data_IF_089127756047
#
_entry.id   IF_089127756047
#
_cell.length_a   1.000
_cell.length_b   1.000
_cell.length_c   1.000
_cell.angle_alpha   90.00
_cell.angle_beta   90.00
_cell.angle_gamma   90.00
#
_symmetry.space_group_name_H-M   'P 1'
#
loop_
_entity.id
_entity.type
_entity.pdbx_description
1 polymer ?
#
# COMPACT_ATOMS: atom_id res chain seq x y z
N UNK A 1 -44.52 -28.01 6.78
CA UNK A 1 -43.28 -27.62 7.50
C UNK A 1 -42.07 -28.62 6.66
N UNK A 2 -41.64 -27.43 5.60
CA UNK A 2 -40.03 -27.60 5.05
C UNK A 2 -39.44 -25.81 5.04
N UNK A 3 -39.21 -25.16 5.65
CA UNK A 3 -38.67 -23.62 5.28
C UNK A 3 -37.52 -23.75 4.28
N UNK A 4 -38.35 -22.66 3.18
CA UNK A 4 -37.46 -22.24 2.35
C UNK A 4 -36.47 -20.70 3.30
N UNK A 5 -34.87 -21.18 2.50
CA UNK A 5 -34.11 -20.93 3.13
C UNK A 5 -34.05 -19.36 2.07
N UNK A 6 -34.10 -18.39 2.91
CA UNK A 6 -34.19 -16.86 2.07
C UNK A 6 -32.72 -17.13 1.81
N UNK A 7 -32.01 -17.20 0.92
CA UNK A 7 -30.73 -16.83 0.52
C UNK A 7 -30.93 -14.48 0.46
N UNK A 8 -30.73 -14.57 1.45
CA UNK A 8 -30.63 -12.78 1.04
C UNK A 8 -29.31 -12.36 0.41
N UNK A 9 -29.84 -12.00 -1.36
CA UNK A 9 -28.90 -10.94 -1.66
C UNK A 9 -28.06 -10.27 -0.96
N UNK A 10 -26.68 -10.83 -0.96
CA UNK A 10 -25.84 -9.73 -0.29
C UNK A 10 -25.64 -8.58 -1.54
N UNK A 11 -25.95 -7.57 -0.87
CA UNK A 11 -26.31 -6.43 -1.48
C UNK A 11 -24.24 -5.65 -1.27
N UNK A 12 -23.64 -5.62 -2.58
CA UNK A 12 -22.67 -4.96 -2.91
C UNK A 12 -22.42 -3.30 -1.99
N UNK A 13 -24.01 -2.68 -2.54
CA UNK A 13 -24.05 -1.97 -1.63
C UNK A 13 -23.35 -1.37 -0.07
N UNK A 14 -23.64 -2.60 0.72
CA UNK A 14 -23.36 -2.59 2.27
C UNK A 14 -22.04 -2.38 2.61
N UNK A 15 -21.27 -3.12 1.27
CA UNK A 15 -19.65 -3.64 1.20
C UNK A 15 -18.79 -1.86 1.11
N UNK A 16 -19.59 -0.85 0.12
CA UNK A 16 -18.85 0.30 -0.29
C UNK A 16 -19.34 1.27 0.96
N UNK A 17 -20.38 1.43 1.28
CA UNK A 17 -20.71 1.87 2.50
C UNK A 17 -19.52 1.80 3.62
N UNK A 18 -19.11 0.66 4.59
CA UNK A 18 -18.42 0.43 5.10
C UNK A 18 -17.08 1.00 4.59
N UNK A 19 -16.39 0.62 3.85
CA UNK A 19 -15.35 1.42 3.36
C UNK A 19 -15.32 3.18 3.27
N UNK A 20 -16.65 3.76 3.06
CA UNK A 20 -16.49 5.36 2.85
C UNK A 20 -16.18 5.56 4.54
N UNK A 21 -16.65 4.95 4.93
CA UNK A 21 -16.46 5.10 6.94
C UNK A 21 -14.93 4.60 7.35
N UNK A 22 -14.38 4.10 6.42
CA UNK A 22 -13.25 3.58 6.90
C UNK A 22 -12.15 4.88 6.21
N UNK A 23 -12.41 5.45 4.91
CA UNK A 23 -11.91 6.45 4.29
C UNK A 23 -11.68 7.75 5.39
N UNK A 24 -13.35 7.80 5.78
CA UNK A 24 -13.10 9.26 6.87
C UNK A 24 -12.32 9.12 7.87
N UNK A 25 -12.28 7.78 8.48
CA UNK A 25 -11.35 7.43 9.90
C UNK A 25 -10.19 7.62 9.79
N UNK A 26 -9.51 7.30 8.60
CA UNK A 26 -8.53 7.74 7.89
C UNK A 26 -8.09 9.12 7.98
N UNK A 27 -8.72 10.14 7.56
CA UNK A 27 -8.96 11.07 7.35
C UNK A 27 -8.10 12.53 8.27
N UNK A 28 -8.75 11.92 9.61
CA UNK A 28 -9.07 12.53 11.18
C UNK A 28 -7.29 11.92 11.59
N UNK A 29 -7.12 10.97 11.55
CA UNK A 29 -6.07 10.49 11.89
C UNK A 29 -4.56 10.67 10.99
N UNK A 30 -4.78 11.46 10.15
CA UNK A 30 -3.61 12.03 9.35
C UNK A 30 -2.75 13.41 10.08
N UNK A 31 -4.16 14.11 10.51
CA UNK A 31 -3.88 14.78 11.30
C UNK A 31 -2.55 15.08 12.64
N UNK A 32 -3.04 13.74 13.19
CA UNK A 32 -2.39 13.75 13.98
C UNK A 32 -0.94 13.08 13.96
N UNK A 33 -0.72 12.52 13.29
CA UNK A 33 0.34 11.64 12.39
C UNK A 33 1.84 12.58 11.98
N UNK A 34 0.81 13.74 11.73
CA UNK A 34 1.78 14.93 10.44
C UNK A 34 2.64 15.65 12.02
N UNK A 35 2.22 16.19 13.28
CA UNK A 35 2.24 16.98 14.21
C UNK A 35 3.50 15.59 14.80
N UNK A 36 3.47 14.53 14.64
CA UNK A 36 4.56 13.51 15.43
C UNK A 36 5.86 13.39 14.67
N UNK A 37 5.97 13.82 13.00
CA UNK A 37 6.47 13.61 11.79
C UNK A 37 7.42 14.79 12.17
N UNK A 38 6.82 15.91 12.27
CA UNK A 38 7.66 17.35 12.44
C UNK A 38 8.32 16.87 13.49
N UNK A 39 8.56 16.68 14.66
CA UNK A 39 9.02 16.32 15.65
C UNK A 39 10.24 15.47 15.88
N UNK A 40 10.05 15.15 14.86
CA UNK A 40 11.62 14.16 14.86
C UNK A 40 12.28 14.33 14.07
N UNK A 41 12.36 15.61 13.46
CA UNK A 41 13.83 16.12 12.83
C UNK A 41 14.94 16.95 13.17
N UNK A 42 14.76 17.00 14.54
CA UNK A 42 15.66 17.67 14.93
C UNK A 42 16.82 17.25 15.94
N UNK A 43 17.34 15.89 15.77
CA UNK A 43 18.27 15.48 16.49
C UNK A 43 18.88 14.41 15.23
N UNK A 44 19.81 15.19 14.63
CA UNK A 44 21.41 14.82 14.01
C UNK A 44 21.94 15.74 13.37
N UNK A 45 23.26 16.43 14.02
CA UNK A 45 24.06 17.26 13.32
C UNK A 45 25.37 16.60 12.73
N UNK A 46 25.59 16.98 11.95
CA UNK A 46 27.35 17.42 11.48
C UNK A 46 27.61 18.20 10.20
N UNK A 47 28.06 19.35 10.40
CA UNK A 47 29.42 20.47 9.61
C UNK A 47 29.07 20.29 7.95
N UNK A 48 29.07 21.43 7.56
CA UNK A 48 30.38 21.99 6.96
C UNK A 48 29.66 23.88 6.80
N UNK A 49 30.77 25.13 7.35
CA UNK A 49 30.57 26.22 7.15
C UNK A 49 30.32 27.19 5.29
N UNK A 50 29.24 27.47 5.29
CA UNK A 50 29.63 29.02 4.68
C UNK A 50 28.36 29.47 4.70
N UNK A 51 28.72 30.86 5.57
CA UNK A 51 27.69 31.87 5.08
C UNK A 51 27.54 32.66 3.59
N UNK A 52 26.67 32.79 2.79
CA UNK A 52 26.09 34.36 2.90
C UNK A 52 24.20 34.23 2.74
N UNK A 53 23.69 35.14 3.09
CA UNK A 53 22.45 35.34 3.20
C UNK A 53 21.84 36.09 1.49
N UNK A 54 20.67 35.27 1.41
CA UNK A 54 20.02 35.80 0.34
C UNK A 54 19.16 35.85 0.35
N UNK A 55 17.69 36.89 -0.31
CA UNK A 55 16.47 37.19 0.21
C UNK A 55 15.31 36.23 -0.36
N UNK A 56 14.59 35.89 0.32
CA UNK A 56 13.03 35.28 0.04
C UNK A 56 12.75 36.15 -1.29
N UNK A 57 12.86 35.63 -2.50
CA UNK A 57 11.79 35.90 -3.20
C UNK A 57 10.66 34.91 -3.26
N UNK A 58 9.59 35.41 -2.70
CA UNK A 58 8.26 34.91 -2.64
C UNK A 58 7.58 34.75 -4.28
N UNK A 59 7.61 33.04 -4.63
CA UNK A 59 7.24 32.84 -5.54
C UNK A 59 6.10 31.98 -5.29
N UNK A 60 4.48 33.05 -5.33
CA UNK A 60 3.16 32.57 -5.56
C UNK A 60 3.51 31.32 -6.75
N UNK A 61 3.16 29.89 -6.51
CA UNK A 61 3.27 29.37 -7.25
C UNK A 61 2.13 28.31 -7.36
N UNK A 62 0.83 28.02 -8.02
CA UNK A 62 -0.64 27.35 -7.77
C UNK A 62 -0.63 26.56 -6.99
N UNK A 63 -1.73 26.25 -6.68
CA UNK A 63 -2.95 25.17 -5.54
C UNK A 63 -2.29 24.02 -6.73
N UNK A 64 -1.30 23.48 -7.05
CA UNK A 64 -1.48 22.32 -7.56
C UNK A 64 -2.28 20.93 -6.56
N UNK A 65 -3.23 20.28 -6.34
CA UNK A 65 -3.63 19.51 -5.55
C UNK A 65 -2.63 18.73 -4.87
N UNK A 66 -1.87 19.11 -3.77
CA UNK A 66 -0.43 18.10 -3.65
C UNK A 66 -1.12 16.94 -3.56
N UNK A 67 -1.04 15.83 -4.48
CA UNK A 67 -1.68 14.09 -3.76
C UNK A 67 -1.30 13.90 -2.59
N UNK A 68 -1.77 13.63 -1.83
CA UNK A 68 -1.15 13.53 -0.08
C UNK A 68 -0.73 11.81 -0.82
N UNK A 69 0.55 11.67 -0.19
CA UNK A 69 1.53 10.65 -0.52
C UNK A 69 1.02 10.13 0.47
N UNK A 70 -0.24 9.18 0.94
CA UNK A 70 -0.62 8.51 2.20
C UNK A 70 -0.46 7.07 1.60
N UNK A 71 0.35 6.12 2.36
CA UNK A 71 0.56 4.71 2.36
C UNK A 71 -0.23 3.62 3.56
N UNK A 72 -0.85 2.56 2.82
CA UNK A 72 -1.35 1.75 4.17
C UNK A 72 0.02 0.77 4.77
N UNK A 73 1.04 0.54 4.05
CA UNK A 73 2.04 -0.23 4.62
C UNK A 73 3.15 0.87 5.10
N UNK A 74 3.80 -0.18 6.09
CA UNK A 74 4.90 0.62 6.74
C UNK A 74 6.15 1.29 6.25
N UNK A 75 6.25 2.31 5.41
CA UNK A 75 7.37 3.07 4.88
C UNK A 75 8.61 2.06 5.60
N UNK A 76 8.58 2.04 6.65
CA UNK A 76 10.23 1.56 7.59
C UNK A 76 10.33 0.33 7.43
N UNK A 77 9.27 -0.18 7.31
CA UNK A 77 9.06 -1.84 6.46
C UNK A 77 9.64 -2.12 5.27
N UNK A 78 9.11 -1.64 4.37
CA UNK A 78 9.44 -1.83 3.32
C UNK A 78 10.75 -1.32 3.29
N UNK A 79 11.21 -0.10 3.66
CA UNK A 79 12.85 0.39 3.22
C UNK A 79 13.85 -1.05 3.84
N UNK A 80 13.33 -1.63 5.28
CA UNK A 80 14.26 -2.45 5.56
C UNK A 80 14.17 -3.93 4.53
N UNK A 81 12.96 -4.00 4.28
CA UNK A 81 12.58 -5.46 3.00
C UNK A 81 13.71 -5.08 1.97
N UNK A 82 13.57 -3.73 1.23
CA UNK A 82 14.69 -3.08 0.44
C UNK A 82 15.96 -3.69 0.67
N UNK A 83 16.45 -3.03 2.13
CA UNK A 83 18.04 -3.52 2.18
C UNK A 83 18.46 -4.82 2.70
N UNK A 84 17.48 -5.48 2.60
CA UNK A 84 18.19 -7.62 2.71
C UNK A 84 19.30 -7.99 0.99
N UNK A 85 18.28 -6.70 0.25
CA UNK A 85 19.80 -6.80 -0.96
C UNK A 85 21.19 -6.76 -0.77
N UNK A 86 21.93 -7.50 -0.76
CA UNK A 86 23.51 -7.04 -0.46
C UNK A 86 23.84 -5.78 -1.34
N UNK A 87 23.07 -6.00 -2.25
CA UNK A 87 23.91 -4.67 -3.54
C UNK A 87 22.79 -3.20 -3.52
N UNK A 88 22.05 -3.21 -2.22
CA UNK A 88 21.70 -2.02 -1.91
C UNK A 88 22.30 -0.94 -1.01
N UNK A 89 22.91 0.02 -1.11
CA UNK A 89 23.58 0.45 -0.34
C UNK A 89 22.19 1.61 0.50
N UNK A 90 21.88 2.94 -0.43
CA UNK A 90 21.44 3.43 0.03
C UNK A 90 19.85 3.89 -0.81
N UNK A 91 18.77 4.04 0.16
CA UNK A 91 17.64 3.83 -0.54
C UNK A 91 16.59 5.42 -0.68
N UNK A 92 16.50 6.15 -1.24
CA UNK A 92 15.87 7.35 -1.46
C UNK A 92 14.50 7.44 -0.66
N UNK A 93 13.96 8.51 -0.03
CA UNK A 93 12.08 8.47 0.65
C UNK A 93 11.26 8.18 -0.67
N UNK A 94 11.89 8.40 -2.24
CA UNK A 94 10.41 8.54 -2.90
C UNK A 94 10.78 7.19 -3.72
N UNK A 95 11.95 6.51 -3.87
CA UNK A 95 11.87 4.82 -4.06
C UNK A 95 10.79 4.13 -3.14
N UNK A 96 11.21 4.80 -1.80
CA UNK A 96 10.68 3.84 -0.70
C UNK A 96 9.08 4.20 -1.18
N UNK A 97 8.25 5.13 -1.01
CA UNK A 97 7.00 5.13 -1.16
C UNK A 97 6.92 4.76 -2.76
N UNK A 98 7.22 5.08 -4.13
CA UNK A 98 7.00 4.22 -4.70
C UNK A 98 6.53 2.42 -5.02
N UNK A 99 7.61 1.77 -4.34
CA UNK A 99 7.85 0.85 -4.21
C UNK A 99 6.65 0.06 -2.90
N UNK A 100 6.21 0.86 -2.16
CA UNK A 100 4.65 0.92 -1.15
C UNK A 100 3.82 0.71 -1.96
N UNK A 101 3.42 1.69 -2.72
CA UNK A 101 2.31 1.92 -3.67
C UNK A 101 2.53 0.68 -4.70
N UNK A 102 3.57 0.37 -5.29
CA UNK A 102 3.74 -0.61 -6.21
C UNK A 102 2.87 -2.03 -5.43
N UNK A 103 3.16 -2.26 -4.38
CA UNK A 103 3.08 -3.51 -3.27
C UNK A 103 1.46 -3.47 -2.96
N UNK A 104 1.14 -2.53 -2.72
CA UNK A 104 -0.69 -2.11 -2.60
C UNK A 104 -1.10 -2.88 -3.69
N UNK A 105 -0.86 -2.17 -4.77
CA UNK A 105 -1.47 -2.46 -6.03
C UNK A 105 -1.41 -3.76 -6.33
N UNK A 106 -0.03 -4.37 -5.85
CA UNK A 106 0.42 -6.08 -6.79
C UNK A 106 -0.77 -6.32 -5.26
N UNK A 107 -0.99 -6.58 -4.29
CA UNK A 107 -1.27 -7.35 -3.77
C UNK A 107 -3.01 -7.44 -3.56
N UNK A 108 -4.04 -6.33 -3.79
CA UNK A 108 -5.35 -6.22 -4.62
C UNK A 108 -5.08 -6.68 -6.00
N UNK A 109 -4.33 -6.78 -6.66
CA UNK A 109 -4.33 -7.92 -8.10
C UNK A 109 -4.37 -8.91 -7.78
N UNK A 110 -3.23 -9.08 -7.23
CA UNK A 110 -3.58 -10.53 -6.67
C UNK A 110 -4.45 -11.35 -6.09
N UNK A 111 -4.59 -10.96 -5.51
CA UNK A 111 -6.28 -10.92 -4.96
C UNK A 111 -7.06 -11.17 -5.14
N UNK A 112 -7.16 -10.19 -5.84
CA UNK A 112 -8.42 -10.33 -6.77
C UNK A 112 -8.50 -11.55 -7.69
N UNK A 113 -6.84 -11.74 -8.46
CA UNK A 113 -7.06 -13.28 -9.82
C UNK A 113 -7.48 -14.13 -9.08
N UNK A 114 -6.50 -14.55 -8.21
CA UNK A 114 -6.55 -15.33 -6.98
C UNK A 114 -8.13 -15.83 -7.24
N UNK A 115 -8.92 -14.63 -6.16
CA UNK A 115 -10.25 -15.08 -6.07
C UNK A 115 -11.17 -15.19 -7.42
N UNK A 116 -10.57 -15.26 -8.77
CA UNK A 116 -11.63 -15.19 -9.37
C UNK A 116 -11.29 -17.01 -9.86
N UNK A 117 -10.16 -17.36 -9.48
CA UNK A 117 -10.22 -18.88 -9.81
C UNK A 117 -10.88 -19.29 -8.74
N UNK A 118 -11.15 -19.12 -7.12
CA UNK A 118 -11.84 -19.71 -6.20
C UNK A 118 -13.35 -19.87 -6.89
N UNK A 119 -13.85 -18.33 -7.27
CA UNK A 119 -15.13 -18.63 -7.43
C UNK A 119 -15.94 -19.01 -8.38
N UNK A 120 -14.71 -19.53 -9.63
CA UNK A 120 -15.14 -20.52 -10.60
C UNK A 120 -15.27 -21.99 -9.72
N UNK A 121 -14.72 -21.84 -8.93
CA UNK A 121 -14.62 -23.36 -8.36
C UNK A 121 -16.05 -23.26 -6.94
N UNK A 122 -16.79 -22.57 -7.13
CA UNK A 122 -18.24 -21.81 -6.49
C UNK A 122 -17.75 -22.02 -5.06
N UNK A 123 -16.77 -21.82 -4.54
CA UNK A 123 -15.89 -21.87 -3.44
C UNK A 123 -15.99 -20.03 -2.88
N UNK A 124 -15.94 -19.49 -1.70
CA UNK A 124 -15.69 -18.43 -0.87
C UNK A 124 -14.68 -18.27 -0.16
N UNK A 125 -13.58 -19.32 -0.07
CA UNK A 125 -12.29 -19.27 0.83
C UNK A 125 -11.50 -19.69 -0.22
N UNK A 126 -10.80 -18.41 -0.57
CA UNK A 126 -9.11 -18.77 -1.06
C UNK A 126 -8.39 -19.99 -0.52
N UNK A 127 -7.89 -20.73 -1.49
CA UNK A 127 -6.63 -22.10 -0.80
C UNK A 127 -6.02 -21.51 -1.82
N UNK A 128 -4.71 -22.34 -1.13
CA UNK A 128 -3.17 -22.07 -1.86
C UNK A 128 -3.03 -22.58 -3.35
N UNK A 129 -3.94 -23.85 -3.59
CA UNK A 129 -3.91 -24.06 -4.93
C UNK A 129 -4.17 -23.40 -6.05
N UNK A 130 -5.32 -21.97 -6.00
CA UNK A 130 -5.86 -21.04 -6.65
C UNK A 130 -4.83 -20.13 -7.41
N UNK A 131 -3.77 -19.94 -5.75
CA UNK A 131 -2.96 -19.03 -6.20
C UNK A 131 -1.53 -19.56 -6.85
N UNK A 132 -1.37 -21.03 -6.85
CA UNK A 132 -0.35 -21.85 -7.92
C UNK A 132 -1.08 -21.52 -9.27
N UNK A 133 -2.01 -21.69 -9.58
CA UNK A 133 -2.75 -21.45 -10.61
C UNK A 133 -2.68 -19.91 -11.34
N UNK A 134 -2.63 -19.31 -10.42
CA UNK A 134 -2.84 -17.46 -11.36
C UNK A 134 -1.26 -17.41 -11.47
N UNK A 135 -0.15 -17.60 -10.47
CA UNK A 135 1.25 -17.64 -10.61
C UNK A 135 1.44 -18.39 -12.17
N UNK A 136 1.03 -20.03 -12.52
CA UNK A 136 1.13 -20.32 -13.69
C UNK A 136 0.55 -19.70 -14.65
N UNK A 137 -0.46 -19.10 -14.73
CA UNK A 137 -1.12 -18.28 -15.86
C UNK A 137 -0.77 -17.22 -16.35
N UNK A 138 -0.04 -16.25 -15.44
CA UNK A 138 0.07 -15.10 -15.50
C UNK A 138 1.52 -14.94 -15.36
N UNK A 139 2.34 -14.83 -16.44
CA UNK A 139 3.59 -14.18 -16.75
C UNK A 139 4.28 -13.56 -16.29
N UNK A 140 3.97 -12.21 -15.91
CA UNK A 140 4.20 -11.67 -15.14
C UNK A 140 4.56 -11.95 -13.32
N UNK A 141 3.99 -12.91 -13.13
CA UNK A 141 4.08 -13.54 -11.75
C UNK A 141 5.09 -14.28 -11.71
N UNK A 142 5.89 -15.10 -12.89
CA UNK A 142 6.58 -16.15 -12.50
C UNK A 142 7.56 -15.57 -12.04
N UNK A 143 8.10 -14.56 -11.32
CA UNK A 143 8.45 -14.40 -10.38
C UNK A 143 8.62 -14.77 -8.85
N UNK A 144 7.50 -15.12 -8.92
CA UNK A 144 6.43 -16.02 -7.46
C UNK A 144 6.92 -17.62 -7.65
N UNK A 145 7.05 -17.96 -8.54
CA UNK A 145 7.36 -19.04 -9.07
C UNK A 145 8.59 -20.31 -8.09
N UNK A 146 8.21 -21.32 -7.11
CA UNK A 146 8.72 -21.75 -5.82
C UNK A 146 8.63 -21.04 -4.60
N UNK A 147 8.27 -20.05 -4.74
CA UNK A 147 7.87 -19.28 -3.39
C UNK A 147 6.70 -19.27 -2.93
N UNK A 148 5.98 -20.39 -3.41
CA UNK A 148 4.98 -20.79 -1.99
C UNK A 148 5.67 -22.35 -1.93
N UNK A 149 6.81 -22.30 -1.93
CA UNK A 149 6.93 -23.84 -1.49
C UNK A 149 7.49 -23.98 -0.54
N UNK A 150 6.58 -24.27 1.04
CA UNK A 150 7.15 -24.07 2.28
C UNK A 150 6.30 -24.93 2.93
#
# INVERSE_FOLDING_TARGET
>A
MSEEENYTELDISDVVEDTDHYLETDYQRTDIIESELSAVQDSEILNSEDQVAERKLVIQGANKPEVLRTTKLPLARIKNIMKLDPDVSVVNAEAVFLVTKATELFLETIAKETYTYTAQQKRKTIAKKDLDVVINKVDCLCFLEGAMDF
#
